data_IF_357185758836
#
_entry.id   IF_357185758836
#
_cell.length_a   1.000
_cell.length_b   1.000
_cell.length_c   1.000
_cell.angle_alpha   90.00
_cell.angle_beta   90.00
_cell.angle_gamma   90.00
#
_symmetry.space_group_name_H-M   'P 1'
#
loop_
_entity.id
_entity.type
_entity.pdbx_description
1 polymer ?
#
# COMPACT_ATOMS: atom_id res chain seq x y z
N UNK A 1 19.94 27.87 4.34
CA UNK A 1 18.16 28.07 5.94
C UNK A 1 17.55 29.35 5.65
N UNK A 2 16.75 29.38 5.08
CA UNK A 2 15.58 30.63 4.86
C UNK A 2 15.20 31.44 6.15
N UNK A 3 15.25 32.61 5.63
CA UNK A 3 14.40 33.68 6.66
C UNK A 3 13.01 33.17 7.30
N UNK A 4 12.82 33.38 8.57
CA UNK A 4 11.82 32.95 9.47
C UNK A 4 10.50 33.53 8.96
N UNK A 5 9.71 33.31 9.11
CA UNK A 5 8.22 34.22 8.54
C UNK A 5 7.99 35.15 9.63
N UNK A 6 7.51 36.44 8.97
CA UNK A 6 7.47 37.82 10.10
C UNK A 6 5.79 37.05 10.44
N UNK A 7 5.37 36.96 10.08
CA UNK A 7 3.90 35.97 10.78
C UNK A 7 3.40 34.31 10.52
N UNK A 8 2.53 33.98 11.32
CA UNK A 8 2.11 32.71 11.28
C UNK A 8 0.93 32.23 9.74
N UNK A 9 1.41 31.23 9.76
CA UNK A 9 0.94 31.02 8.04
C UNK A 9 -0.55 30.31 8.49
N UNK A 10 -1.50 31.21 8.03
CA UNK A 10 -2.93 30.55 8.69
C UNK A 10 -3.34 29.35 7.96
N UNK A 11 -4.52 28.31 8.37
CA UNK A 11 -4.85 27.00 7.32
C UNK A 11 -4.95 27.41 6.19
N UNK A 12 -6.15 28.46 6.16
CA UNK A 12 -6.06 28.53 4.57
C UNK A 12 -5.26 29.03 3.84
N UNK A 13 -4.27 29.92 4.15
CA UNK A 13 -3.07 29.98 3.28
C UNK A 13 -2.20 28.84 2.58
N UNK A 14 -1.72 28.05 3.96
CA UNK A 14 -1.12 26.63 4.30
C UNK A 14 -1.95 25.92 2.69
N UNK A 15 -3.28 25.62 3.13
CA UNK A 15 -3.98 24.70 1.85
C UNK A 15 -3.54 25.36 0.35
N UNK A 16 -3.59 26.85 0.29
CA UNK A 16 -3.71 27.40 -1.16
C UNK A 16 -2.06 26.78 -1.35
N UNK A 17 -1.51 26.91 -0.53
CA UNK A 17 0.17 27.11 -1.19
C UNK A 17 0.40 25.42 -0.70
N UNK A 18 -0.46 24.49 -1.02
CA UNK A 18 0.00 23.24 -0.99
C UNK A 18 -1.34 22.50 -1.98
N UNK A 19 -1.99 22.93 -2.18
CA UNK A 19 -2.99 22.76 -3.03
C UNK A 19 -2.53 22.22 -4.43
N UNK A 20 -1.45 23.10 -4.96
CA UNK A 20 -0.90 22.91 -6.21
C UNK A 20 -1.70 23.02 -7.61
N UNK A 21 -1.31 22.84 -8.77
CA UNK A 21 -1.71 22.82 -9.69
C UNK A 21 -2.10 20.83 -9.88
N UNK A 22 -3.57 20.49 -10.08
CA UNK A 22 -3.95 19.70 -10.07
C UNK A 22 -4.65 19.80 -11.32
N UNK A 23 -4.33 19.06 -12.45
CA UNK A 23 -5.10 18.89 -13.60
C UNK A 23 -5.83 18.16 -13.56
N UNK A 24 -7.44 18.53 -14.17
CA UNK A 24 -8.19 17.24 -14.06
C UNK A 24 -8.23 16.69 -15.14
N UNK A 25 -7.12 15.79 -15.30
CA UNK A 25 -7.14 14.55 -16.22
C UNK A 25 -8.27 13.72 -16.55
N UNK A 26 -9.17 13.24 -17.34
CA UNK A 26 -10.44 12.50 -17.63
C UNK A 26 -9.65 11.61 -17.58
N UNK A 27 -10.54 10.48 -16.88
CA UNK A 27 -10.36 8.85 -17.58
C UNK A 27 -10.41 8.69 -18.71
N UNK A 28 -9.62 8.11 -19.76
CA UNK A 28 -9.19 7.56 -20.64
C UNK A 28 -10.46 6.12 -21.04
N UNK A 29 -11.67 7.16 -21.88
CA UNK A 29 -12.69 6.02 -22.00
C UNK A 29 -12.46 5.02 -22.26
N UNK A 30 -11.24 5.12 -23.99
CA UNK A 30 -11.20 3.66 -23.90
C UNK A 30 -10.39 2.81 -23.36
N UNK A 31 -9.62 2.98 -22.02
CA UNK A 31 -9.03 1.95 -21.43
C UNK A 31 -9.66 1.90 -20.05
N UNK A 32 -10.49 0.29 -20.43
CA UNK A 32 -11.06 -0.65 -19.61
C UNK A 32 -9.99 -0.81 -18.58
N UNK A 33 -10.32 -0.16 -17.04
CA UNK A 33 -10.03 -0.75 -15.93
C UNK A 33 -10.46 -1.50 -14.91
N UNK A 34 -9.42 -2.29 -14.79
CA UNK A 34 -10.15 -3.58 -13.76
C UNK A 34 -9.39 -3.67 -12.51
N UNK A 35 -10.80 -3.56 -11.70
CA UNK A 35 -10.07 -3.55 -10.08
C UNK A 35 -9.12 -3.80 -9.18
N UNK A 36 -8.38 -3.77 -8.49
CA UNK A 36 -7.43 -4.69 -8.41
C UNK A 36 -8.02 -6.45 -7.96
N UNK A 37 -8.77 -5.95 -6.97
CA UNK A 37 -9.63 -7.81 -6.78
C UNK A 37 -9.82 -8.24 -7.59
N UNK A 38 -10.12 -7.70 -8.96
CA UNK A 38 -11.26 -8.35 -9.80
C UNK A 38 -10.15 -9.04 -10.53
N UNK A 39 -8.67 -8.56 -10.64
CA UNK A 39 -7.82 -8.90 -11.92
C UNK A 39 -6.91 -10.12 -12.03
N UNK A 40 -7.68 -11.37 -10.89
CA UNK A 40 -7.54 -12.55 -11.07
C UNK A 40 -8.79 -13.50 -11.40
N UNK A 41 -9.69 -12.78 -11.00
CA UNK A 41 -11.13 -13.46 -12.07
C UNK A 41 -10.82 -13.52 -13.79
N UNK A 42 -10.76 -11.95 -14.31
CA UNK A 42 -10.46 -11.91 -15.59
C UNK A 42 -9.15 -12.28 -16.24
N UNK A 43 -8.10 -12.11 -15.27
CA UNK A 43 -6.85 -12.83 -15.82
C UNK A 43 -7.42 -14.98 -16.33
N UNK A 44 -8.23 -15.17 -15.40
CA UNK A 44 -8.62 -16.65 -15.46
C UNK A 44 -9.80 -16.76 -17.11
N UNK A 45 -10.31 -16.02 -16.94
CA UNK A 45 -10.79 -15.82 -17.76
C UNK A 45 -10.75 -15.44 -19.46
N UNK A 46 -9.40 -14.64 -19.31
CA UNK A 46 -8.48 -14.05 -20.80
C UNK A 46 -7.90 -15.18 -21.03
N UNK A 47 -7.20 -15.80 -19.97
CA UNK A 47 -6.39 -17.43 -20.56
C UNK A 47 -6.95 -18.59 -20.49
N UNK A 48 -8.25 -18.59 -20.25
CA UNK A 48 -9.48 -19.58 -20.84
C UNK A 48 -9.71 -19.70 -22.27
N UNK A 49 -9.70 -18.40 -22.55
CA UNK A 49 -10.16 -18.05 -23.76
C UNK A 49 -9.21 -17.91 -25.08
N UNK A 50 -7.89 -17.82 -24.36
CA UNK A 50 -6.68 -17.86 -25.24
C UNK A 50 -6.07 -16.55 -25.10
N UNK A 51 -6.86 -15.99 -24.98
CA UNK A 51 -6.32 -14.32 -24.82
C UNK A 51 -5.28 -13.99 -23.46
N UNK A 52 -4.21 -13.61 -24.16
CA UNK A 52 -3.24 -13.17 -22.75
C UNK A 52 -3.11 -11.48 -23.13
N UNK A 53 -3.03 -11.12 -22.03
CA UNK A 53 -2.51 -9.16 -22.06
C UNK A 53 -1.59 -9.07 -23.29
N UNK A 54 -1.56 -8.02 -23.86
CA UNK A 54 -0.24 -7.65 -24.47
C UNK A 54 0.18 -7.28 -23.50
N UNK A 55 1.49 -7.52 -23.61
CA UNK A 55 2.78 -6.83 -22.88
C UNK A 55 2.53 -5.54 -23.48
N UNK A 56 2.12 -4.61 -22.52
CA UNK A 56 2.15 -2.81 -22.15
C UNK A 56 4.07 -2.85 -22.60
N UNK A 57 4.34 -2.13 -23.67
CA UNK A 57 5.58 -1.63 -23.19
C UNK A 57 5.82 -0.46 -22.16
N UNK A 58 5.57 -1.29 -20.80
CA UNK A 58 6.23 -0.55 -19.99
C UNK A 58 7.73 -0.32 -19.75
N UNK A 59 7.98 0.71 -19.54
CA UNK A 59 9.58 1.39 -19.51
C UNK A 59 10.56 -0.08 -18.91
N UNK A 60 11.63 -0.31 -19.66
CA UNK A 60 12.82 -1.18 -18.81
C UNK A 60 13.08 -0.06 -17.40
N UNK A 61 12.83 -1.41 -16.33
CA UNK A 61 13.57 -1.04 -15.20
C UNK A 61 14.09 -2.27 -15.08
N UNK A 62 15.23 -2.45 -15.37
CA UNK A 62 16.35 -3.32 -14.95
C UNK A 62 16.58 -3.51 -13.64
N UNK A 63 15.36 -4.43 -12.87
CA UNK A 63 15.30 -4.80 -11.60
C UNK A 63 16.60 -5.90 -11.48
N UNK A 64 17.27 -5.92 -10.84
CA UNK A 64 18.62 -7.08 -10.77
C UNK A 64 18.03 -7.98 -10.00
N UNK A 65 18.05 -9.45 -10.33
CA UNK A 65 17.47 -10.83 -10.62
C UNK A 65 18.49 -10.88 -8.79
N UNK A 66 18.26 -11.01 -8.21
CA UNK A 66 19.14 -12.23 -6.97
C UNK A 66 19.32 -13.37 -7.75
N UNK A 67 20.37 -13.57 -7.99
CA UNK A 67 20.46 -15.42 -8.44
C UNK A 67 20.64 -15.74 -7.07
N UNK A 68 19.58 -16.94 -6.62
CA UNK A 68 19.94 -17.92 -5.96
C UNK A 68 19.38 -18.83 -6.68
N UNK A 69 21.05 -19.62 -7.09
CA UNK A 69 21.05 -20.78 -7.32
C UNK A 69 21.81 -21.44 -5.76
N UNK A 70 20.52 -22.17 -5.76
CA UNK A 70 20.96 -23.04 -4.36
C UNK A 70 20.46 -24.57 -4.12
N UNK A 71 20.65 -25.72 -4.54
CA UNK A 71 20.25 -27.01 -3.90
C UNK A 71 18.85 -27.42 -3.75
N UNK A 72 18.69 -27.95 -4.13
CA UNK A 72 17.36 -28.95 -3.73
C UNK A 72 17.68 -29.77 -2.18
N UNK A 73 16.65 -29.22 -1.53
CA UNK A 73 16.88 -29.87 -0.36
C UNK A 73 15.48 -30.91 0.06
N UNK A 74 15.50 -32.10 0.29
CA UNK A 74 14.57 -33.16 0.36
C UNK A 74 13.29 -32.64 1.44
N UNK A 75 12.33 -33.18 0.63
CA UNK A 75 11.09 -33.79 2.09
C UNK A 75 11.82 -34.09 2.87
N UNK A 76 11.37 -33.61 4.26
CA UNK A 76 11.03 -33.68 5.72
C UNK A 76 9.70 -33.34 6.40
N UNK A 77 8.32 -33.81 6.57
CA UNK A 77 7.51 -33.92 7.05
C UNK A 77 7.61 -33.47 8.75
N UNK A 78 6.04 -32.67 9.64
CA UNK A 78 6.36 -32.90 11.17
C UNK A 78 7.21 -31.75 12.01
N UNK A 79 6.36 -30.95 12.41
CA UNK A 79 5.65 -30.62 13.48
C UNK A 79 4.80 -29.52 13.79
N UNK A 80 3.80 -29.57 13.73
CA UNK A 80 2.62 -28.41 14.46
C UNK A 80 3.14 -28.38 15.89
N UNK A 81 3.28 -27.14 16.20
CA UNK A 81 3.60 -26.35 17.52
C UNK A 81 2.70 -25.07 17.57
N UNK A 82 1.72 -26.01 18.66
CA UNK A 82 0.52 -25.44 18.91
C UNK A 82 0.79 -23.48 19.29
N UNK A 83 -0.61 -22.83 19.27
CA UNK A 83 0.16 -21.04 19.65
C UNK A 83 -0.14 -21.39 21.56
N UNK A 84 0.92 -20.61 22.21
CA UNK A 84 1.01 -20.05 22.99
C UNK A 84 0.15 -19.43 23.55
N UNK A 85 -0.34 -19.25 24.83
CA UNK A 85 -1.61 -18.33 24.87
C UNK A 85 -1.18 -16.71 25.13
N UNK A 86 -1.93 -16.22 24.66
CA UNK A 86 -2.03 -14.57 25.09
C UNK A 86 -2.10 -14.14 26.22
N UNK A 87 -1.10 -13.75 26.87
CA UNK A 87 -0.82 -13.30 28.58
C UNK A 87 -2.36 -11.70 27.99
N UNK A 88 -3.16 -11.49 29.06
CA UNK A 88 -4.20 -10.64 29.02
C UNK A 88 -3.78 -9.27 28.95
N UNK A 89 -3.89 -7.70 28.86
CA UNK A 89 -3.51 -7.08 28.80
C UNK A 89 -4.02 -5.66 29.91
N UNK A 90 -3.40 -5.99 30.75
CA UNK A 90 -4.38 -5.13 32.01
C UNK A 90 -4.55 -3.33 31.60
N UNK A 91 -6.12 -3.17 31.98
CA UNK A 91 -6.01 -2.12 31.30
C UNK A 91 -5.46 -0.91 33.08
N UNK A 92 -4.84 0.20 32.29
CA UNK A 92 -4.52 1.34 33.48
C UNK A 92 -6.01 2.11 34.07
N UNK A 93 -6.22 1.95 35.46
CA UNK A 93 -7.24 2.69 35.60
C UNK A 93 -6.82 4.42 35.67
N UNK A 94 -7.87 4.86 34.99
CA UNK A 94 -8.48 6.47 34.52
C UNK A 94 -8.22 7.32 35.53
N UNK A 95 -7.39 7.86 36.06
CA UNK A 95 -7.05 9.29 37.00
C UNK A 95 -8.10 10.22 36.43
N UNK A 96 -8.81 10.45 37.75
CA UNK A 96 -10.16 11.71 37.51
C UNK A 96 -9.83 12.72 38.38
N UNK A 97 -9.48 13.56 37.41
CA UNK A 97 -9.20 15.06 37.81
C UNK A 97 -10.55 15.79 38.67
N UNK A 98 -10.29 16.58 39.53
CA UNK A 98 -11.60 17.47 40.29
C UNK A 98 -11.28 18.62 40.01
N UNK A 99 -12.32 19.49 39.18
CA UNK A 99 -12.17 20.44 39.23
C UNK A 99 -12.17 21.30 40.50
N UNK A 100 -12.08 22.65 40.86
CA UNK A 100 -12.32 23.19 41.93
C UNK A 100 -12.85 24.30 41.39
N UNK A 101 -14.05 24.22 42.20
CA UNK A 101 -15.24 25.83 41.45
C UNK A 101 -14.94 27.10 42.04
#
# INVERSE_FOLDING_TARGET
>A
MGALPKNKITRVERGKRRAGNKPKITKDANRASIPPHKRGIVASILRSVGLTQAQTPDKVTKKMTPSTASTSQVVVPAKTKAPKPVTAVQPKTRRQTQHKG
#
